data_IF_974852714460
#
_entry.id   IF_974852714460
#
_cell.length_a   1.000
_cell.length_b   1.000
_cell.length_c   1.000
_cell.angle_alpha   90.00
_cell.angle_beta   90.00
_cell.angle_gamma   90.00
#
_symmetry.space_group_name_H-M   'P 1'
#
loop_
_entity.id
_entity.type
_entity.pdbx_description
1 polymer ?
#
# COMPACT_ATOMS: atom_id res chain seq x y z
N UNK A 1 1.37 -7.56 -1.76
CA UNK A 1 1.84 -6.09 -2.44
C UNK A 1 1.99 -5.01 -1.25
N UNK A 2 0.17 -5.15 -0.83
CA UNK A 2 0.13 -4.03 0.13
C UNK A 2 0.55 -4.02 1.08
N UNK A 3 0.29 -4.82 1.97
CA UNK A 3 1.00 -5.18 3.22
C UNK A 3 2.66 -4.65 4.02
N UNK A 4 3.80 -5.31 2.79
CA UNK A 4 4.92 -5.10 2.80
C UNK A 4 4.66 -3.63 3.07
N UNK A 5 4.66 -2.99 1.68
CA UNK A 5 4.33 -0.97 2.01
C UNK A 5 3.89 -0.45 3.31
N UNK A 6 2.76 -1.30 3.76
CA UNK A 6 2.13 -0.56 4.81
C UNK A 6 2.93 -0.71 6.34
N UNK A 7 3.60 -1.84 5.91
CA UNK A 7 4.40 -2.20 7.09
C UNK A 7 5.47 -1.03 7.48
N UNK A 8 6.21 -0.68 6.13
CA UNK A 8 7.44 -0.13 5.82
C UNK A 8 6.75 1.49 6.19
N UNK A 9 5.83 1.64 5.37
CA UNK A 9 5.65 3.12 5.87
C UNK A 9 5.24 3.37 7.62
N UNK A 10 4.59 2.03 7.99
CA UNK A 10 4.46 2.47 9.78
C UNK A 10 5.41 2.78 10.22
N UNK A 11 6.65 1.72 9.95
CA UNK A 11 8.42 1.51 10.53
C UNK A 11 8.45 2.78 10.54
N UNK A 12 8.53 3.51 8.94
CA UNK A 12 9.03 4.75 9.01
C UNK A 12 8.51 6.00 9.72
N UNK A 13 7.10 5.91 10.25
CA UNK A 13 6.01 7.24 10.72
C UNK A 13 6.73 6.94 12.23
N UNK A 14 6.85 5.59 12.81
CA UNK A 14 6.75 5.66 14.34
C UNK A 14 8.52 5.95 14.46
N UNK A 15 9.53 5.37 13.35
CA UNK A 15 10.84 5.66 13.67
C UNK A 15 11.01 7.12 13.55
N UNK A 16 9.97 8.17 12.75
CA UNK A 16 10.03 9.54 12.85
C UNK A 16 11.25 10.26 11.37
N UNK A 17 11.10 9.02 10.66
CA UNK A 17 12.02 9.12 9.12
C UNK A 17 11.08 8.98 8.03
N UNK A 18 9.58 9.66 8.13
CA UNK A 18 8.75 9.01 6.99
C UNK A 18 8.61 9.46 5.93
N UNK A 19 9.39 11.05 5.75
CA UNK A 19 9.59 11.50 4.52
C UNK A 19 8.35 12.59 4.51
N UNK A 20 8.29 11.88 2.66
CA UNK A 20 6.99 12.27 2.09
C UNK A 20 5.38 11.53 2.07
N UNK A 21 6.09 9.88 2.53
CA UNK A 21 4.97 9.06 2.83
C UNK A 21 3.88 9.63 3.53
N UNK A 22 3.18 8.82 3.82
CA UNK A 22 1.41 9.16 3.95
C UNK A 22 1.59 7.58 5.19
N UNK A 23 1.55 7.27 6.02
CA UNK A 23 0.96 6.09 6.63
C UNK A 23 -0.87 6.32 6.71
N UNK A 24 -1.14 5.41 6.84
CA UNK A 24 -2.99 5.47 6.62
C UNK A 24 -3.57 6.71 5.86
N UNK A 25 -3.00 6.00 4.86
CA UNK A 25 -3.44 6.71 3.07
C UNK A 25 -4.52 5.69 2.49
N UNK A 26 -5.07 6.42 1.39
CA UNK A 26 -6.00 5.74 0.47
C UNK A 26 -5.79 4.44 0.17
N UNK A 27 -4.31 4.48 -0.16
CA UNK A 27 -3.14 2.65 -0.52
C UNK A 27 -3.65 1.85 1.09
N UNK A 28 -3.39 2.26 1.76
CA UNK A 28 -3.69 0.91 2.93
C UNK A 28 -4.42 1.01 3.34
N UNK A 29 -5.37 2.18 3.50
CA UNK A 29 -7.29 1.65 3.82
C UNK A 29 -7.77 1.04 3.00
N UNK A 30 -7.03 0.21 1.56
CA UNK A 30 -7.49 -0.82 1.01
C UNK A 30 -7.33 -1.73 1.89
N UNK A 31 -6.07 -2.18 2.18
CA UNK A 31 -5.89 -2.96 3.54
C UNK A 31 -6.99 -3.38 4.35
N UNK A 32 -7.00 -2.07 4.95
CA UNK A 32 -7.61 -1.96 6.36
C UNK A 32 -9.25 -2.28 6.17
N UNK A 33 -9.55 -1.33 5.19
CA UNK A 33 -10.94 -1.67 5.01
C UNK A 33 -11.25 -3.43 4.38
N UNK A 34 -10.29 -3.97 3.79
CA UNK A 34 -10.36 -5.42 3.21
C UNK A 34 -10.26 -6.13 4.53
N UNK A 35 -9.67 -6.18 5.77
CA UNK A 35 -9.34 -6.59 7.00
C UNK A 35 -10.49 -6.10 8.27
N UNK A 36 -11.30 -5.15 7.69
CA UNK A 36 -12.04 -4.64 8.58
C UNK A 36 -11.62 -3.81 9.87
N UNK A 37 -9.89 -3.22 10.02
CA UNK A 37 -9.41 -2.84 11.06
C UNK A 37 -9.11 -1.60 10.98
N UNK A 38 -8.55 -0.75 11.49
CA UNK A 38 -8.20 0.78 11.98
C UNK A 38 -6.37 0.98 11.40
N UNK A 39 -6.25 1.99 11.15
CA UNK A 39 -4.88 2.00 10.55
C UNK A 39 -4.12 2.46 12.50
N UNK A 40 -5.11 2.71 13.52
CA UNK A 40 -4.21 2.91 14.92
C UNK A 40 -4.31 1.77 15.71
N UNK A 41 -5.17 0.91 15.23
CA UNK A 41 -4.75 -0.43 15.80
C UNK A 41 -3.53 -1.10 15.06
N UNK A 42 -2.94 -1.39 13.68
CA UNK A 42 -1.91 -1.71 13.07
C UNK A 42 -0.52 -1.06 13.44
N UNK A 43 -0.83 -0.03 14.07
CA UNK A 43 -0.04 1.14 14.07
C UNK A 43 0.42 0.69 15.55
N UNK A 44 0.27 0.68 16.94
CA UNK A 44 -0.02 0.20 17.50
C UNK A 44 0.95 -1.43 18.00
N UNK A 45 0.42 -2.37 17.08
CA UNK A 45 1.21 -3.64 16.73
C UNK A 45 2.91 -2.88 16.60
N UNK A 46 3.08 -2.48 15.68
CA UNK A 46 4.33 -1.69 14.95
C UNK A 46 5.28 -1.03 16.33
N UNK A 47 4.46 -0.14 17.12
CA UNK A 47 4.91 0.61 18.21
C UNK A 47 5.32 -0.24 19.21
N UNK A 48 4.65 -1.46 19.64
CA UNK A 48 5.06 -2.45 20.62
C UNK A 48 6.29 -3.51 19.69
N UNK A 49 7.07 -3.86 18.60
CA UNK A 49 8.35 -3.77 17.99
C UNK A 49 7.04 -5.34 16.89
N UNK A 50 6.65 -5.23 16.73
CA UNK A 50 5.65 -6.65 15.67
C UNK A 50 6.91 -6.33 14.58
N UNK A 51 7.51 -7.38 14.10
CA UNK A 51 7.80 -8.31 12.83
C UNK A 51 6.51 -8.57 11.94
N UNK A 52 7.20 -8.52 10.71
CA UNK A 52 6.42 -9.14 9.47
C UNK A 52 5.84 -10.18 9.51
N UNK A 53 6.19 -10.91 10.30
CA UNK A 53 5.52 -12.42 10.31
C UNK A 53 3.96 -12.22 11.73
N UNK A 54 4.51 -11.16 12.62
CA UNK A 54 4.20 -10.47 13.92
C UNK A 54 2.45 -10.06 13.47
N UNK A 55 3.20 -9.28 12.05
CA UNK A 55 1.70 -8.37 11.73
C UNK A 55 1.20 -9.56 10.34
N UNK A 56 1.51 -10.54 10.59
CA UNK A 56 0.48 -11.01 9.21
C UNK A 56 -0.17 -12.10 10.21
N UNK A 57 0.24 -12.85 11.19
CA UNK A 57 -0.80 -13.20 12.15
C UNK A 57 -1.42 -12.38 12.49
N UNK A 58 -1.35 -11.32 13.26
CA UNK A 58 -2.02 -10.13 13.89
C UNK A 58 -3.36 -10.09 12.93
N UNK A 59 -2.90 -9.99 11.87
CA UNK A 59 -4.15 -9.81 10.60
C UNK A 59 -4.71 -10.62 10.57
N UNK A 60 -4.28 -11.88 10.23
CA UNK A 60 -5.21 -13.11 10.14
C UNK A 60 -5.91 -13.62 11.51
N UNK A 61 -6.12 -12.73 12.56
CA UNK A 61 -6.63 -13.01 13.80
C UNK A 61 -7.53 -11.65 14.07
N UNK A 62 -7.15 -10.67 13.53
CA UNK A 62 -7.88 -9.47 13.53
C UNK A 62 -8.84 -8.91 13.19
N UNK A 63 -9.78 -8.23 12.98
CA UNK A 63 -11.08 -7.77 11.87
C UNK A 63 -11.68 -9.00 11.41
N UNK A 64 -12.28 -8.90 10.15
CA UNK A 64 -13.06 -10.08 9.66
C UNK A 64 -11.83 -11.36 9.19
N UNK A 65 -12.97 -12.01 9.46
CA UNK A 65 -12.16 -13.40 8.92
C UNK A 65 -12.35 -13.54 7.77
N UNK A 66 -10.83 -13.90 6.61
CA UNK A 66 -10.87 -13.76 5.44
C UNK A 66 -10.09 -15.48 4.88
N UNK A 67 -10.87 -16.08 4.41
CA UNK A 67 -10.38 -17.19 3.33
C UNK A 67 -8.92 -17.02 2.86
N UNK A 68 -7.99 -18.37 2.78
CA UNK A 68 -7.28 -17.81 1.85
C UNK A 68 -7.54 -17.54 0.46
N UNK A 69 -8.82 -18.28 -0.10
CA UNK A 69 -8.93 -17.68 -1.22
C UNK A 69 -9.65 -16.87 -1.72
N UNK A 70 -10.34 -15.99 -0.90
CA UNK A 70 -10.70 -14.16 -0.88
C UNK A 70 -9.18 -13.75 -0.65
N UNK A 71 -8.48 -13.74 0.13
CA UNK A 71 -6.94 -13.09 0.67
C UNK A 71 -6.32 -13.40 -0.94
N UNK A 72 -6.28 -14.68 -1.28
CA UNK A 72 -5.62 -15.14 -2.65
C UNK A 72 -6.14 -13.63 -3.79
N UNK A 73 -7.85 -13.81 -3.99
CA UNK A 73 -8.82 -13.18 -5.09
C UNK A 73 -8.58 -11.61 -4.86
N UNK A 74 -8.55 -11.14 -3.72
CA UNK A 74 -8.47 -9.65 -3.31
C UNK A 74 -7.51 -9.03 -3.74
N UNK A 75 -6.16 -9.91 -3.61
CA UNK A 75 -4.54 -9.70 -3.78
C UNK A 75 -4.05 -9.17 -5.65
N UNK A 76 -4.99 -10.48 -6.44
CA UNK A 76 -4.83 -10.55 -7.67
C UNK A 76 -5.71 -9.14 -7.90
N UNK A 77 -7.02 -9.07 -7.63
CA UNK A 77 -7.77 -7.55 -8.21
C UNK A 77 -6.68 -6.47 -7.59
N UNK A 78 -6.86 -5.86 -6.73
CA UNK A 78 -5.89 -4.65 -6.04
C UNK A 78 -4.43 -4.82 -6.79
N UNK A 79 -3.73 -6.02 -7.07
CA UNK A 79 -2.54 -5.96 -7.97
C UNK A 79 -2.64 -5.44 -9.30
N UNK A 80 -3.99 -5.84 -9.86
CA UNK A 80 -4.60 -5.82 -11.30
C UNK A 80 -5.45 -4.17 -11.11
N UNK A 81 -5.36 -3.66 -10.49
CA UNK A 81 -6.44 -2.13 -10.49
C UNK A 81 -5.46 -1.06 -11.12
N UNK A 82 -6.44 -0.36 -11.94
CA UNK A 82 -6.06 0.60 -12.62
C UNK A 82 -7.00 1.79 -12.29
N UNK A 83 -6.05 2.86 -11.77
CA UNK A 83 -7.16 4.04 -11.35
C UNK A 83 -7.78 4.41 -12.27
N UNK A 84 -7.12 4.75 -13.93
CA UNK A 84 -7.59 5.14 -15.01
C UNK A 84 -8.96 4.73 -15.42
N UNK A 85 -9.09 3.35 -15.06
CA UNK A 85 -10.75 2.95 -15.16
C UNK A 85 -11.68 3.51 -14.24
N UNK A 86 -11.24 4.41 -12.61
CA UNK A 86 -11.66 5.05 -12.41
C UNK A 86 -12.34 6.47 -12.61
N UNK A 87 -13.67 7.12 -13.08
CA UNK A 87 -13.51 8.48 -13.86
C UNK A 87 -13.18 9.00 -11.95
N UNK A 88 -13.14 9.14 -10.98
CA UNK A 88 -12.79 9.85 -9.83
C UNK A 88 -11.10 10.40 -9.62
N UNK A 89 -10.62 9.31 -9.89
CA UNK A 89 -8.69 8.69 -9.52
C UNK A 89 -8.49 8.89 -11.35
N UNK A 90 -8.90 9.28 -12.57
CA UNK A 90 -8.45 9.08 -13.67
C UNK A 90 -7.60 10.17 -13.68
N UNK A 91 -7.60 11.72 -13.59
CA UNK A 91 -7.26 13.01 -13.78
C UNK A 91 -6.25 12.98 -13.11
N UNK A 92 -5.79 12.48 -11.89
CA UNK A 92 -4.59 12.40 -10.70
C UNK A 92 -3.83 11.01 -11.19
N UNK A 93 -4.59 9.77 -11.69
CA UNK A 93 -3.63 9.11 -11.88
C UNK A 93 -2.61 9.76 -13.26
N UNK A 94 -3.23 10.36 -14.24
CA UNK A 94 -2.59 10.22 -15.55
C UNK A 94 -1.30 11.36 -15.25
N UNK A 95 -1.72 12.44 -14.11
CA UNK A 95 -0.33 13.59 -13.95
C UNK A 95 0.57 12.57 -13.09
N UNK A 96 0.16 11.09 -12.08
CA UNK A 96 0.74 10.42 -11.71
C UNK A 96 1.98 9.72 -12.53
N UNK A 97 1.66 9.46 -13.67
CA UNK A 97 2.27 8.38 -14.85
C UNK A 97 3.40 9.03 -15.72
N UNK A 98 2.92 10.65 -15.65
CA UNK A 98 3.21 11.12 -16.95
C UNK A 98 4.52 11.69 -16.42
N UNK A 99 5.57 11.73 -15.35
CA UNK A 99 6.86 12.06 -15.38
C UNK A 99 7.85 10.42 -15.70
N UNK A 100 6.86 9.54 -15.90
CA UNK A 100 7.63 8.35 -16.07
C UNK A 100 7.31 7.61 -17.70
N UNK A 101 6.72 8.49 -18.20
CA UNK A 101 6.29 8.67 -19.46
C UNK A 101 5.47 7.04 -19.93
N UNK A 102 4.86 6.70 -18.97
CA UNK A 102 3.68 5.82 -18.97
C UNK A 102 2.35 5.87 -19.77
N UNK A 103 2.30 5.08 -20.41
CA UNK A 103 0.42 4.60 -20.86
C UNK A 103 -0.47 4.44 -19.46
N UNK A 104 -0.98 5.51 -19.37
CA UNK A 104 -2.11 5.40 -17.58
C UNK A 104 -2.72 4.29 -17.91
N UNK A 105 -3.61 3.99 -19.14
CA UNK A 105 -4.88 3.21 -19.73
C UNK A 105 -4.29 1.57 -19.58
N UNK A 106 -2.38 1.50 -19.57
CA UNK A 106 -2.21 -0.22 -19.66
C UNK A 106 -1.42 0.09 -18.08
N UNK A 107 -1.18 0.83 -17.48
CA UNK A 107 -0.24 1.10 -16.44
C UNK A 107 -1.44 0.36 -15.10
N UNK A 108 -1.15 -0.29 -14.25
CA UNK A 108 -1.49 -1.16 -13.02
C UNK A 108 -0.65 0.46 -11.97
N UNK A 109 -1.78 0.39 -11.04
CA UNK A 109 -1.12 1.57 -9.53
C UNK A 109 0.07 0.77 -9.23
N UNK A 110 -0.02 -0.42 -8.98
CA UNK A 110 1.22 -0.60 -8.71
C UNK A 110 2.43 -1.02 -9.69
N UNK A 111 2.08 -1.19 -11.01
CA UNK A 111 3.10 -0.71 -11.72
C UNK A 111 3.65 0.39 -11.15
N UNK A 112 2.96 1.59 -11.72
CA UNK A 112 3.28 2.84 -11.15
C UNK A 112 3.87 3.28 -10.14
N UNK A 113 3.60 2.22 -8.80
CA UNK A 113 4.19 2.64 -7.45
C UNK A 113 5.86 2.08 -7.22
N UNK A 114 5.98 0.88 -8.19
CA UNK A 114 7.16 0.11 -8.03
C UNK A 114 8.46 0.59 -9.31
N UNK A 115 8.00 1.46 -9.94
CA UNK A 115 8.32 2.31 -10.62
C UNK A 115 8.96 3.95 -10.11
N UNK A 116 8.12 4.41 -8.80
CA UNK A 116 7.80 5.64 -8.20
C UNK A 116 9.38 5.38 -7.37
N UNK A 117 9.12 4.45 -6.20
CA UNK A 117 9.72 3.74 -5.45
C UNK A 117 11.23 3.81 -6.06
N UNK A 118 11.36 3.07 -6.93
CA UNK A 118 13.14 3.10 -7.76
C UNK A 118 13.43 4.57 -7.97
N UNK A 119 12.43 4.98 -8.50
CA UNK A 119 13.24 6.46 -8.78
C UNK A 119 13.78 7.33 -7.45
N UNK A 120 12.42 7.27 -6.68
CA UNK A 120 12.86 8.18 -5.43
C UNK A 120 13.88 7.75 -4.86
N UNK A 121 14.25 5.81 -4.69
CA UNK A 121 15.52 5.23 -3.67
C UNK A 121 16.56 5.95 -4.21
N UNK A 122 16.76 6.01 -6.08
CA UNK A 122 17.76 5.85 -6.84
C UNK A 122 17.89 7.12 -6.39
N UNK A 123 17.38 8.71 -6.35
CA UNK A 123 17.68 9.84 -6.02
C UNK A 123 17.99 10.23 -4.51
N UNK A 124 17.60 9.42 -3.38
CA UNK A 124 17.97 9.31 -2.26
C UNK A 124 19.24 9.05 -1.83
N UNK A 125 20.09 7.74 -2.59
CA UNK A 125 21.28 7.18 -2.59
C UNK A 125 22.68 8.01 -3.58
N UNK A 126 22.29 9.17 -4.52
CA UNK A 126 23.20 10.33 -5.05
C UNK A 126 23.52 11.50 -4.60
#
# INVERSE_FOLDING_TARGET
>A
AILGRTIDKCRALVGGNIGEYHFDCPLDNMLFGFKGVKGEDFKAQIENGAGDQEMVEWLNRSGETKTPDEIKRWGDEVTASNPYENPEKRDWFVEQVKPYNLDPAKTTLFDWLEIDDKESHAQKAA
#
